data_IF_515821503042
#
_entry.id   IF_515821503042
#
_cell.length_a   1.000
_cell.length_b   1.000
_cell.length_c   1.000
_cell.angle_alpha   90.00
_cell.angle_beta   90.00
_cell.angle_gamma   90.00
#
_symmetry.space_group_name_H-M   'P 1'
#
loop_
_entity.id
_entity.type
_entity.pdbx_description
1 polymer ?
#
# COMPACT_ATOMS: atom_id res chain seq x y z
N UNK A 1 9.41 -16.30 -4.43
CA UNK A 1 9.00 -14.96 -4.63
C UNK A 1 7.90 -14.85 -3.23
N UNK A 2 6.96 -15.56 -3.36
CA UNK A 2 5.78 -15.40 -2.36
C UNK A 2 5.87 -15.56 -1.14
N UNK A 3 6.84 -16.67 -1.11
CA UNK A 3 7.58 -16.74 0.78
C UNK A 3 8.42 -15.27 1.49
N UNK A 4 9.19 -15.02 0.09
CA UNK A 4 9.68 -13.34 0.21
C UNK A 4 8.65 -12.19 1.02
N UNK A 5 7.54 -12.26 -0.12
CA UNK A 5 6.45 -10.88 0.37
C UNK A 5 5.83 -11.54 1.90
N UNK A 6 5.59 -13.05 1.96
CA UNK A 6 4.65 -13.46 3.16
C UNK A 6 5.86 -12.91 4.57
N UNK A 7 6.60 -13.23 4.18
CA UNK A 7 8.57 -13.17 5.34
C UNK A 7 7.88 -11.48 5.69
N UNK A 8 8.07 -11.41 4.17
CA UNK A 8 8.47 -9.43 4.05
C UNK A 8 6.86 -8.61 5.42
N UNK A 9 6.12 -9.11 4.73
CA UNK A 9 4.76 -8.74 5.32
C UNK A 9 4.86 -9.47 7.11
N UNK A 10 5.42 -9.67 7.34
CA UNK A 10 5.32 -10.68 9.20
C UNK A 10 6.33 -9.32 9.92
N UNK A 11 7.34 -8.88 9.67
CA UNK A 11 8.51 -7.94 9.49
C UNK A 11 7.67 -6.33 9.77
N UNK A 12 6.45 -5.61 8.72
CA UNK A 12 5.99 -4.59 8.55
C UNK A 12 4.73 -4.81 9.67
N UNK A 13 4.67 -3.37 10.53
CA UNK A 13 3.84 -3.08 11.59
C UNK A 13 2.75 -3.20 10.80
N UNK A 14 1.82 -3.78 11.25
CA UNK A 14 0.33 -4.19 11.16
C UNK A 14 -0.48 -2.64 11.40
N UNK A 15 -0.79 -2.32 12.26
CA UNK A 15 -0.71 -0.29 12.43
C UNK A 15 0.16 0.48 12.66
N UNK A 16 0.04 1.80 12.38
CA UNK A 16 0.94 2.52 12.64
C UNK A 16 -0.30 3.54 13.01
N UNK A 17 -0.15 4.49 14.32
CA UNK A 17 -1.17 5.60 14.77
C UNK A 17 -0.25 6.75 15.20
N UNK A 18 -0.83 7.80 14.48
CA UNK A 18 -0.63 9.01 15.19
C UNK A 18 -1.68 9.97 15.78
N UNK A 19 -1.32 9.84 17.22
CA UNK A 19 -2.13 10.28 18.19
C UNK A 19 -3.63 8.93 18.28
N UNK A 20 -4.80 9.37 18.30
CA UNK A 20 -6.11 8.33 17.90
C UNK A 20 -6.25 7.71 17.08
N UNK A 21 -5.57 8.13 15.62
CA UNK A 21 -5.66 8.06 14.48
C UNK A 21 -5.13 7.28 13.46
N UNK A 22 -5.54 6.20 13.29
CA UNK A 22 -4.86 4.76 12.11
C UNK A 22 -3.89 6.13 10.54
N UNK A 23 -3.11 5.64 10.82
CA UNK A 23 -2.02 6.15 9.30
C UNK A 23 -2.12 4.79 8.21
N UNK A 24 -1.96 5.25 7.34
CA UNK A 24 -1.63 4.17 6.25
C UNK A 24 -0.02 3.89 6.37
N UNK A 25 0.49 2.58 6.21
CA UNK A 25 1.64 1.88 6.40
C UNK A 25 2.08 2.07 4.49
N UNK A 26 2.93 2.62 4.53
CA UNK A 26 3.54 2.30 2.69
C UNK A 26 3.88 1.22 2.61
N UNK A 27 4.77 0.92 3.64
CA UNK A 27 5.11 -0.57 3.33
C UNK A 27 4.53 -1.64 2.72
N UNK A 28 3.35 -1.55 3.12
CA UNK A 28 2.65 -2.33 2.44
C UNK A 28 1.21 -2.35 1.80
N UNK A 29 1.91 -1.04 0.85
CA UNK A 29 1.24 -0.56 -0.43
C UNK A 29 1.57 -1.70 -1.97
N UNK A 30 0.62 -2.25 -2.60
CA UNK A 30 0.93 -3.04 -3.45
C UNK A 30 3.22 -2.94 -4.41
N UNK A 31 2.52 -1.26 -5.36
CA UNK A 31 3.79 -1.06 -5.53
C UNK A 31 5.14 -1.12 -4.67
N UNK A 32 5.05 -0.74 -3.35
CA UNK A 32 6.23 -0.88 -3.07
C UNK A 32 6.56 -2.49 -2.35
N UNK A 33 5.65 -2.81 -1.87
CA UNK A 33 5.73 -4.54 -2.00
C UNK A 33 6.56 -4.97 -3.33
N UNK A 34 6.01 -4.74 -4.62
CA UNK A 34 6.44 -5.34 -5.97
C UNK A 34 8.43 -4.66 -5.74
N UNK A 35 8.28 -3.23 -5.71
CA UNK A 35 9.67 -2.97 -5.62
C UNK A 35 10.66 -3.28 -4.28
N UNK A 36 9.94 -3.80 -2.99
CA UNK A 36 10.74 -4.41 -2.62
C UNK A 36 11.32 -5.92 -2.48
N UNK A 37 10.28 -6.86 -3.53
CA UNK A 37 10.72 -8.08 -4.22
C UNK A 37 11.66 -7.69 -5.51
N UNK A 38 11.68 -6.91 -6.12
CA UNK A 38 12.73 -6.66 -7.22
C UNK A 38 13.98 -6.18 -6.72
N UNK A 39 13.85 -5.63 -5.54
CA UNK A 39 15.16 -5.34 -4.88
C UNK A 39 15.90 -6.53 -4.73
N UNK A 40 15.02 -6.93 -3.69
CA UNK A 40 15.65 -8.62 -3.66
C UNK A 40 16.27 -9.52 -4.75
N UNK A 41 15.38 -9.66 -5.43
CA UNK A 41 16.01 -10.25 -6.48
C UNK A 41 16.93 -10.34 -7.14
N UNK A 42 17.07 -8.71 -7.94
CA UNK A 42 18.32 -7.96 -8.00
C UNK A 42 19.38 -8.02 -7.64
N UNK A 43 19.48 -7.84 -5.84
CA UNK A 43 20.46 -7.82 -5.01
C UNK A 43 21.04 -9.42 -5.11
N UNK A 44 20.36 -10.07 -5.12
CA UNK A 44 20.37 -11.80 -5.24
C UNK A 44 21.43 -12.16 -6.93
N UNK A 45 20.98 -11.19 -8.09
CA UNK A 45 21.27 -11.65 -9.01
C UNK A 45 20.70 -12.57 -9.57
N UNK A 46 19.35 -12.73 -9.06
CA UNK A 46 18.46 -12.98 -9.36
C UNK A 46 17.20 -12.63 -10.78
N UNK A 47 16.97 -13.22 -11.99
CA UNK A 47 15.87 -12.95 -12.65
C UNK A 47 14.57 -12.61 -11.81
N UNK A 48 14.08 -11.12 -12.44
CA UNK A 48 12.65 -10.90 -11.62
C UNK A 48 11.65 -11.70 -11.90
N UNK A 49 10.79 -12.92 -11.61
CA UNK A 49 10.36 -13.73 -12.04
C UNK A 49 8.64 -13.30 -12.56
N UNK A 50 8.08 -12.23 -12.67
CA UNK A 50 7.30 -11.79 -13.07
C UNK A 50 6.91 -10.45 -12.83
N UNK A 51 6.16 -10.19 -13.70
CA UNK A 51 5.69 -8.40 -13.96
C UNK A 51 5.05 -7.97 -12.92
N UNK A 52 5.02 -6.64 -13.03
CA UNK A 52 4.10 -5.77 -11.81
C UNK A 52 2.56 -6.13 -12.08
N UNK A 53 1.78 -6.35 -13.06
CA UNK A 53 0.52 -6.88 -13.20
C UNK A 53 0.35 -8.55 -12.63
N UNK A 54 1.24 -9.45 -12.97
CA UNK A 54 1.03 -10.41 -12.43
C UNK A 54 1.46 -10.42 -11.35
N UNK A 55 1.90 -10.14 -10.50
CA UNK A 55 2.54 -9.67 -9.20
C UNK A 55 1.09 -9.58 -8.10
N UNK A 56 0.82 -8.19 -9.16
CA UNK A 56 -0.74 -7.27 -8.23
C UNK A 56 -1.88 -8.86 -7.82
N UNK A 57 -2.42 -9.22 -9.39
CA UNK A 57 -3.16 -10.59 -9.20
C UNK A 57 -2.64 -11.76 -8.32
N UNK A 58 -1.29 -12.21 -8.45
CA UNK A 58 -0.87 -12.84 -7.47
C UNK A 58 -1.19 -12.38 -5.83
N UNK A 59 -1.14 -11.41 -5.67
CA UNK A 59 -1.03 -10.76 -4.43
C UNK A 59 -2.43 -10.74 -4.06
N UNK A 60 -3.11 -9.93 -4.74
CA UNK A 60 -4.80 -10.03 -4.39
C UNK A 60 -5.34 -11.33 -4.26
N UNK A 61 -5.09 -12.52 -4.79
CA UNK A 61 -5.12 -13.89 -4.58
C UNK A 61 -4.89 -14.40 -3.58
N UNK A 62 -3.91 -13.76 -2.82
CA UNK A 62 -2.73 -15.22 -1.37
C UNK A 62 -2.84 -14.00 -0.39
N UNK A 63 -3.36 -12.68 -0.29
CA UNK A 63 -3.35 -11.72 0.78
C UNK A 63 -4.17 -10.95 1.27
N UNK A 64 -5.16 -10.65 2.20
CA UNK A 64 -5.84 -9.69 2.34
C UNK A 64 -5.71 -8.01 1.95
N UNK A 65 -6.57 -7.81 1.24
CA UNK A 65 -6.71 -6.43 0.92
C UNK A 65 -7.09 -5.82 2.40
N UNK A 66 -6.95 -4.68 2.49
CA UNK A 66 -7.85 -3.37 3.41
C UNK A 66 -7.47 -2.20 3.12
N UNK A 67 -7.92 -1.31 3.25
CA UNK A 67 -7.61 -0.24 2.86
C UNK A 67 -6.56 0.27 1.75
N UNK A 68 -6.57 -0.64 0.52
CA UNK A 68 -5.33 -0.13 -0.25
C UNK A 68 -4.19 -1.06 0.47
N UNK A 69 -3.78 -1.94 1.51
CA UNK A 69 -2.66 -2.34 2.04
C UNK A 69 -3.01 -3.54 1.83
N UNK A 70 -2.33 -4.72 2.41
CA UNK A 70 -1.71 -5.89 2.06
C UNK A 70 -1.04 -6.52 2.90
N UNK A 71 -2.15 -7.55 3.99
CA UNK A 71 -1.89 -8.75 4.83
C UNK A 71 -2.26 -9.94 5.07
N UNK A 72 -1.21 -10.46 6.04
CA UNK A 72 -1.64 -12.16 6.53
C UNK A 72 -2.92 -11.99 7.43
N UNK A 73 -3.62 -13.35 7.13
CA UNK A 73 -4.83 -13.50 7.75
C UNK A 73 -4.68 -13.54 9.03
N UNK A 74 -3.69 -13.38 9.72
CA UNK A 74 -3.49 -13.46 11.13
C UNK A 74 -3.44 -11.91 11.57
N UNK A 75 -2.78 -11.20 10.73
CA UNK A 75 -3.05 -9.77 10.88
C UNK A 75 -4.51 -8.98 10.63
N UNK A 76 -4.99 -9.44 10.31
CA UNK A 76 -6.30 -8.77 9.28
C UNK A 76 -7.23 -8.77 10.51
N UNK A 77 -7.32 -9.64 11.62
CA UNK A 77 -8.50 -9.24 12.38
C UNK A 77 -7.67 -8.53 13.55
N UNK A 78 -6.30 -8.21 13.98
CA UNK A 78 -5.49 -7.00 14.30
C UNK A 78 -6.05 -5.78 14.18
N UNK A 79 -5.40 -5.31 12.94
CA UNK A 79 -5.92 -4.22 11.98
C UNK A 79 -7.32 -3.49 12.18
N UNK A 80 -8.39 -4.91 11.67
CA UNK A 80 -9.87 -4.23 11.82
C UNK A 80 -10.53 -4.25 12.86
N UNK A 81 -9.92 -4.43 14.48
CA UNK A 81 -10.62 -4.37 16.11
C UNK A 81 -9.72 -3.18 16.11
N UNK A 82 -8.07 -2.33 15.83
CA UNK A 82 -8.08 -1.00 15.89
C UNK A 82 -8.80 -0.38 15.18
N UNK A 83 -8.81 -0.58 13.81
CA UNK A 83 -9.66 0.65 13.25
C UNK A 83 -10.73 0.78 13.47
N UNK A 84 -11.62 -0.07 14.16
CA UNK A 84 -12.85 -0.05 14.82
C UNK A 84 -12.74 0.95 16.41
N UNK A 85 -11.55 0.52 17.36
CA UNK A 85 -10.79 1.31 18.02
C UNK A 85 -10.46 2.98 17.85
N UNK A 86 -9.88 2.82 16.97
CA UNK A 86 -9.70 4.62 16.72
C UNK A 86 -10.83 5.13 15.59
N UNK A 87 -9.97 6.57 16.38
CA UNK A 87 -11.05 7.42 15.61
C UNK A 87 -11.33 8.09 14.23
N UNK A 88 -10.90 6.83 13.58
CA UNK A 88 -10.82 6.90 12.15
C UNK A 88 -9.67 6.53 11.21
N UNK A 89 -9.59 6.46 10.16
CA UNK A 89 -8.37 6.38 9.38
C UNK A 89 -8.05 7.80 9.35
N UNK A 90 -6.65 8.30 9.54
CA UNK A 90 -6.27 9.56 9.09
C UNK A 90 -6.30 9.32 7.73
N UNK A 91 -6.54 10.22 6.89
CA UNK A 91 -6.45 10.10 5.66
C UNK A 91 -5.24 10.96 5.54
N UNK A 92 -3.86 10.64 5.47
CA UNK A 92 -2.53 11.63 5.23
C UNK A 92 -3.17 12.83 4.45
N UNK A 93 -3.13 14.23 4.39
CA UNK A 93 -3.54 15.35 4.11
C UNK A 93 -2.07 15.42 3.46
N UNK A 94 -2.11 14.73 2.09
CA UNK A 94 -0.57 14.66 1.11
C UNK A 94 -0.50 16.09 0.46
N UNK A 95 0.55 16.44 1.44
CA UNK A 95 1.33 17.27 0.88
C UNK A 95 2.02 16.38 -0.56
N UNK A 96 1.83 16.93 -1.40
CA UNK A 96 2.81 16.22 -3.00
C UNK A 96 4.00 16.86 -2.78
N UNK A 97 4.82 16.38 -2.40
CA UNK A 97 5.88 16.65 -1.87
C UNK A 97 7.19 15.88 -2.96
N UNK A 98 6.70 15.44 -3.51
CA UNK A 98 7.75 14.24 -4.59
C UNK A 98 6.65 13.37 -5.63
N UNK A 99 7.28 12.65 -6.33
CA UNK A 99 6.82 11.85 -7.64
C UNK A 99 6.02 10.63 -6.79
N UNK A 100 6.40 9.84 -5.63
CA UNK A 100 6.05 9.15 -5.01
C UNK A 100 4.32 9.43 -4.53
N UNK A 101 4.87 10.94 -3.80
CA UNK A 101 3.60 11.42 -3.31
C UNK A 101 2.34 11.97 -3.88
N UNK A 102 2.84 12.34 -5.28
CA UNK A 102 1.93 12.85 -6.31
C UNK A 102 0.76 11.67 -6.65
N UNK A 103 1.70 10.06 -7.21
CA UNK A 103 1.23 8.93 -7.77
C UNK A 103 0.19 9.30 -6.79
N UNK A 104 0.56 8.79 -4.96
CA UNK A 104 -0.68 8.08 -4.48
C UNK A 104 -1.50 9.20 -4.34
N UNK A 105 -1.23 10.46 -4.26
CA UNK A 105 -2.59 11.55 -4.22
C UNK A 105 -3.05 11.21 -5.70
N UNK A 106 -2.96 11.04 -6.85
CA UNK A 106 -3.43 10.96 -7.76
C UNK A 106 -4.35 9.59 -7.84
N UNK A 107 -3.80 8.42 -7.47
CA UNK A 107 -4.64 7.49 -7.10
C UNK A 107 -5.87 7.25 -6.21
N UNK A 108 -5.75 8.00 -4.72
CA UNK A 108 -6.61 7.78 -4.10
C UNK A 108 -7.96 8.95 -4.41
N UNK A 109 -6.96 10.11 -5.11
CA UNK A 109 -8.56 11.09 -6.02
C UNK A 109 -9.29 10.06 -6.62
N UNK A 110 -8.48 9.42 -7.64
CA UNK A 110 -9.74 8.78 -9.01
C UNK A 110 -10.20 7.38 -8.29
N UNK A 111 -9.57 6.95 -7.11
CA UNK A 111 -10.75 5.75 -6.24
C UNK A 111 -11.58 6.26 -5.87
N UNK A 112 -11.70 7.60 -5.62
CA UNK A 112 -13.04 7.98 -4.51
C UNK A 112 -13.78 8.50 -5.48
N UNK A 113 -13.83 9.01 -6.64
CA UNK A 113 -14.38 9.66 -7.50
C UNK A 113 -13.30 9.83 -8.98
N UNK A 114 -13.84 8.82 -10.15
CA UNK A 114 -13.74 8.86 -11.37
C UNK A 114 -13.28 10.67 -11.86
N UNK A 115 -12.42 10.99 -11.99
CA UNK A 115 -12.19 12.50 -12.45
C UNK A 115 -11.35 12.90 -13.86
N UNK A 116 -12.07 13.82 -14.45
CA UNK A 116 -11.06 14.70 -15.93
C UNK A 116 -10.24 15.00 -15.31
N UNK A 117 -8.98 14.97 -16.15
CA UNK A 117 -7.75 15.23 -16.29
C UNK A 117 -7.86 17.68 -15.90
N UNK A 118 -9.07 17.54 -16.26
CA UNK A 118 -9.86 19.19 -16.27
C UNK A 118 -9.90 19.86 -14.65
N UNK A 119 -10.53 18.16 -13.68
CA UNK A 119 -10.73 18.24 -12.51
C UNK A 119 -9.75 18.08 -11.41
N UNK A 120 -8.74 17.60 -12.29
CA UNK A 120 -7.45 17.37 -11.67
C UNK A 120 -6.90 18.16 -11.22
N UNK A 121 -6.29 18.97 -12.74
CA UNK A 121 -5.16 20.08 -12.33
C UNK A 121 -5.25 21.12 -12.09
N UNK A 122 -6.18 21.70 -11.39
CA UNK A 122 -6.03 22.78 -10.37
C UNK A 122 -6.23 22.53 -8.92
N UNK A 123 -6.42 20.86 -8.72
CA UNK A 123 -6.14 20.44 -7.04
C UNK A 123 -4.82 19.91 -7.28
N UNK A 124 -3.80 20.00 -7.88
CA UNK A 124 -2.31 19.52 -7.84
C UNK A 124 -1.64 20.88 -7.70
N UNK A 125 -1.62 22.32 -8.83
CA UNK A 125 -1.45 23.66 -9.09
C UNK A 125 -1.59 24.61 -7.81
#
# INVERSE_FOLDING_TARGET
>A
MWDFVRTHLKYLPITKLQGTLLQFVPERDPRILFDQMVAYYVRKGYPVPISSQEFQIGLAQRFIERDGMYFLSDQVAEYDRKKMTSGGMTQMTMFVSDEASAIQWLRQLIREKPQTFSDINPQFM
#
